data_IF_371932551437
#
_entry.id   IF_371932551437
#
_cell.length_a   1.000
_cell.length_b   1.000
_cell.length_c   1.000
_cell.angle_alpha   90.00
_cell.angle_beta   90.00
_cell.angle_gamma   90.00
#
_symmetry.space_group_name_H-M   'P 1'
#
loop_
_entity.id
_entity.type
_entity.pdbx_description
1 polymer ?
#
# COMPACT_ATOMS: atom_id res chain seq x y z
N UNK A 1 24.11 45.57 9.84
CA UNK A 1 23.50 43.99 10.02
C UNK A 1 23.13 43.58 9.15
N UNK A 2 23.47 42.65 8.30
CA UNK A 2 23.23 41.90 6.74
C UNK A 2 22.45 40.51 7.29
N UNK A 3 21.54 40.70 7.11
CA UNK A 3 20.71 39.21 7.27
C UNK A 3 20.68 38.44 5.81
N UNK A 4 21.34 37.17 5.96
CA UNK A 4 21.81 36.74 5.43
C UNK A 4 20.44 35.28 5.26
N UNK A 5 19.86 35.66 3.86
CA UNK A 5 18.91 34.67 3.63
C UNK A 5 19.32 33.38 3.20
N UNK A 6 19.95 32.60 3.97
CA UNK A 6 19.79 31.23 3.56
C UNK A 6 18.41 30.63 2.98
N UNK A 7 18.78 30.40 1.51
CA UNK A 7 17.96 29.38 1.03
C UNK A 7 18.19 28.16 1.45
N UNK A 8 17.21 27.31 2.21
CA UNK A 8 17.18 26.13 2.62
C UNK A 8 16.40 25.43 1.05
N UNK A 9 17.35 24.27 0.67
CA UNK A 9 17.17 23.84 -0.79
C UNK A 9 15.98 22.44 0.25
N UNK A 10 14.73 22.75 -0.51
CA UNK A 10 13.84 21.55 -0.25
C UNK A 10 14.30 20.09 -0.57
N UNK A 11 14.72 19.49 0.57
CA UNK A 11 15.22 17.70 0.02
C UNK A 11 13.73 17.19 -0.69
N UNK A 12 14.11 16.64 -2.08
CA UNK A 12 12.75 15.93 -2.65
C UNK A 12 12.06 14.88 -1.67
N UNK A 13 12.69 14.35 -0.21
CA UNK A 13 11.63 14.02 0.56
C UNK A 13 10.88 14.94 1.13
N UNK A 14 10.97 16.14 1.32
CA UNK A 14 9.55 16.93 1.75
C UNK A 14 8.50 17.14 0.86
N UNK A 15 8.35 16.84 -0.45
CA UNK A 15 7.33 17.05 -1.35
C UNK A 15 6.28 16.10 -0.55
N UNK A 16 6.20 14.85 -0.16
CA UNK A 16 4.74 14.29 0.30
C UNK A 16 4.55 14.20 1.09
N UNK A 17 4.11 15.43 1.73
CA UNK A 17 3.73 15.88 3.44
C UNK A 17 2.16 16.01 3.21
N UNK A 18 1.76 16.13 2.13
CA UNK A 18 0.62 17.13 2.85
C UNK A 18 -0.68 16.43 2.12
N UNK A 19 -1.36 15.21 1.83
CA UNK A 19 -2.79 15.21 1.66
C UNK A 19 -3.25 13.85 2.49
N UNK A 20 -3.86 14.40 3.83
CA UNK A 20 -4.54 13.41 4.20
C UNK A 20 -6.16 13.33 4.05
N UNK A 21 -6.92 12.44 3.79
CA UNK A 21 -7.81 12.23 3.70
C UNK A 21 -8.77 12.06 2.65
N UNK A 22 -8.51 10.60 2.40
CA UNK A 22 -9.29 10.05 0.87
C UNK A 22 -10.08 8.82 1.81
N UNK A 23 -11.18 8.65 1.39
CA UNK A 23 -12.31 7.54 2.22
C UNK A 23 -11.96 6.58 0.67
N UNK A 24 -11.80 5.59 1.61
CA UNK A 24 -11.98 4.32 0.65
C UNK A 24 -13.34 4.27 0.34
N UNK A 25 -13.24 4.09 -1.24
CA UNK A 25 -14.19 3.57 -1.89
C UNK A 25 -14.20 2.66 -3.20
N UNK A 26 -14.43 1.37 -3.13
CA UNK A 26 -14.43 0.67 -4.48
C UNK A 26 -13.43 0.83 -5.41
N UNK A 27 -12.47 -0.60 -4.81
CA UNK A 27 -12.11 -1.36 -6.55
C UNK A 27 -12.75 -1.96 -6.73
N UNK A 28 -13.50 -2.09 -7.75
CA UNK A 28 -14.12 -3.34 -8.78
C UNK A 28 -12.95 -3.00 -9.67
N UNK A 29 -11.87 -4.60 -9.92
CA UNK A 29 -11.03 -5.54 -10.57
C UNK A 29 -10.98 -4.36 -11.79
N UNK A 30 -9.78 -5.10 -12.08
CA UNK A 30 -9.71 -5.35 -13.90
C UNK A 30 -8.17 -6.42 -13.44
N UNK A 31 -8.94 -7.56 -13.69
CA UNK A 31 -7.82 -8.74 -14.09
C UNK A 31 -7.35 -8.73 -15.35
N UNK A 32 -6.27 -8.97 -16.10
CA UNK A 32 -6.45 -10.17 -17.05
C UNK A 32 -4.95 -10.33 -16.70
N UNK A 33 -4.55 -11.63 -16.84
CA UNK A 33 -3.84 -12.43 -16.99
C UNK A 33 -3.69 -12.79 -18.57
N UNK A 34 -2.85 -12.81 -19.45
CA UNK A 34 -2.16 -12.98 -20.63
C UNK A 34 -1.14 -14.45 -20.26
N UNK A 35 -1.71 -15.94 -20.37
CA UNK A 35 -0.49 -17.01 -20.83
C UNK A 35 -0.56 -16.31 -22.21
N UNK A 36 0.55 -17.12 -23.07
CA UNK A 36 1.01 -18.36 -23.29
C UNK A 36 2.20 -17.68 -24.22
N UNK A 37 3.84 -18.83 -24.03
CA UNK A 37 3.28 -20.33 -24.38
C UNK A 37 4.52 -19.89 -25.95
N UNK A 38 5.63 -21.00 -26.33
CA UNK A 38 6.21 -21.40 -26.94
C UNK A 38 6.64 -21.09 -28.03
N UNK A 39 8.34 -20.89 -28.18
CA UNK A 39 9.20 -22.30 -28.76
C UNK A 39 9.25 -21.96 -30.10
N UNK A 40 10.77 -21.66 -30.12
CA UNK A 40 11.34 -22.67 -31.51
C UNK A 40 12.84 -21.41 -31.92
N UNK A 41 14.02 -21.85 -31.90
CA UNK A 41 15.03 -22.22 -32.42
C UNK A 41 15.51 -21.29 -33.94
N UNK A 42 16.59 -21.00 -33.55
CA UNK A 42 17.31 -21.81 -34.67
C UNK A 42 17.85 -20.66 -36.18
N UNK A 43 19.42 -20.28 -35.93
CA UNK A 43 20.22 -19.56 -37.20
C UNK A 43 20.42 -18.81 -36.99
N UNK A 44 21.81 -17.80 -37.18
CA UNK A 44 23.20 -17.92 -37.52
C UNK A 44 23.33 -17.15 -38.95
N UNK A 45 24.57 -16.81 -38.84
CA UNK A 45 25.05 -16.03 -40.32
C UNK A 45 25.16 -14.56 -40.25
N UNK A 46 25.29 -13.81 -40.38
CA UNK A 46 26.89 -13.22 -40.92
C UNK A 46 27.06 -12.16 -41.92
N UNK A 47 28.37 -11.47 -41.33
CA UNK A 47 28.91 -10.84 -43.09
C UNK A 47 28.26 -9.44 -42.85
N UNK A 48 29.23 -8.48 -42.15
CA UNK A 48 31.17 -7.86 -43.04
C UNK A 48 30.77 -6.68 -43.55
N UNK A 49 31.23 -5.88 -43.53
CA UNK A 49 31.83 -4.36 -43.94
C UNK A 49 31.46 -3.37 -44.42
N UNK A 50 32.02 -1.98 -44.00
CA UNK A 50 32.59 -1.47 -44.37
C UNK A 50 31.86 -0.29 -44.93
N UNK A 51 32.63 0.55 -44.74
CA UNK A 51 32.44 2.18 -45.63
C UNK A 51 32.69 3.43 -44.59
N UNK A 52 33.93 4.07 -44.48
CA UNK A 52 34.26 5.06 -43.69
C UNK A 52 33.40 6.61 -44.78
N UNK A 53 32.69 7.80 -43.62
CA UNK A 53 32.41 8.89 -44.11
C UNK A 53 32.05 9.97 -43.26
N UNK A 54 33.70 10.46 -42.87
CA UNK A 54 33.37 11.94 -42.32
C UNK A 54 32.80 13.02 -43.04
N UNK A 55 31.14 13.59 -42.20
CA UNK A 55 31.31 14.87 -41.97
C UNK A 55 30.71 15.38 -41.14
N UNK A 56 31.46 16.06 -40.08
CA UNK A 56 31.31 17.04 -38.98
C UNK A 56 30.23 17.72 -39.29
N UNK A 57 29.05 17.62 -38.54
CA UNK A 57 28.21 18.58 -38.78
C UNK A 57 27.83 18.81 -37.43
N UNK A 58 28.14 20.11 -36.87
CA UNK A 58 28.03 20.38 -35.71
C UNK A 58 26.62 20.66 -35.45
N UNK A 59 25.98 19.52 -34.64
CA UNK A 59 24.59 19.52 -33.45
C UNK A 59 24.80 20.48 -32.94
N UNK A 60 23.56 21.12 -32.22
CA UNK A 60 23.93 22.48 -31.12
C UNK A 60 23.84 21.22 -30.31
N UNK A 61 24.81 21.30 -28.77
CA UNK A 61 24.77 20.98 -27.59
C UNK A 61 23.44 20.64 -27.14
N UNK A 62 22.59 19.92 -27.46
CA UNK A 62 22.00 19.69 -26.16
C UNK A 62 21.68 19.34 -25.11
N UNK A 63 21.66 21.11 -24.18
CA UNK A 63 22.07 20.50 -22.71
C UNK A 63 21.15 19.77 -22.26
N UNK A 64 21.58 18.70 -21.99
CA UNK A 64 21.07 17.21 -21.61
C UNK A 64 20.28 17.50 -20.16
N UNK A 65 19.40 17.83 -20.01
CA UNK A 65 18.63 17.93 -18.89
C UNK A 65 18.33 16.13 -18.68
N UNK A 66 18.94 15.75 -17.67
CA UNK A 66 18.23 14.05 -17.34
C UNK A 66 17.02 14.19 -17.24
N UNK A 67 15.93 13.64 -17.53
CA UNK A 67 14.96 13.39 -17.08
C UNK A 67 14.77 12.92 -15.69
N UNK A 68 13.81 13.63 -15.16
CA UNK A 68 13.75 13.73 -13.63
C UNK A 68 13.61 11.90 -13.30
N UNK A 69 14.40 11.30 -12.55
CA UNK A 69 13.95 10.00 -11.80
C UNK A 69 12.58 9.87 -11.03
N UNK A 70 12.20 8.56 -11.12
CA UNK A 70 11.13 8.63 -11.00
C UNK A 70 11.34 8.78 -9.35
N UNK A 71 10.31 8.78 -8.44
CA UNK A 71 10.10 8.51 -7.08
C UNK A 71 9.49 7.34 -7.19
N UNK A 72 10.31 6.35 -6.13
CA UNK A 72 9.72 4.83 -6.00
C UNK A 72 9.26 4.63 -4.45
N UNK A 73 8.59 3.88 -4.46
CA UNK A 73 8.01 3.58 -3.54
C UNK A 73 7.85 1.82 -3.19
N UNK A 74 8.21 1.13 -2.02
CA UNK A 74 7.95 -0.09 -2.04
C UNK A 74 7.11 -0.62 -0.72
N UNK A 75 6.74 -1.86 -0.15
CA UNK A 75 6.20 -2.07 1.21
C UNK A 75 4.97 -2.84 1.33
N UNK A 76 4.48 -2.46 2.32
CA UNK A 76 3.14 -3.07 2.98
C UNK A 76 2.18 -3.43 1.81
N UNK A 77 1.31 -4.83 1.63
CA UNK A 77 0.25 -5.02 0.88
C UNK A 77 -0.93 -4.24 1.10
N UNK A 78 -1.15 -3.94 2.51
CA UNK A 78 -2.38 -3.26 3.13
C UNK A 78 -2.25 -1.94 2.39
N UNK A 79 -1.19 -1.33 2.32
CA UNK A 79 -0.77 0.28 2.02
C UNK A 79 -0.69 0.56 0.45
N UNK A 80 -0.56 -0.73 -0.36
CA UNK A 80 -0.26 -0.87 -1.52
C UNK A 80 -1.39 -0.55 -2.62
N UNK A 81 -2.74 -1.24 -2.28
CA UNK A 81 -3.54 -0.52 -3.01
C UNK A 81 -4.16 1.11 -3.31
N UNK A 82 -3.53 1.33 -1.65
CA UNK A 82 -3.63 3.16 -2.31
C UNK A 82 -2.31 3.80 -2.81
N UNK A 83 -1.23 3.36 -1.84
CA UNK A 83 -0.42 4.05 -2.80
C UNK A 83 0.19 3.95 -4.43
N UNK A 84 -0.69 2.58 -5.10
CA UNK A 84 -0.70 1.87 -6.48
C UNK A 84 -1.68 3.14 -6.81
N UNK A 85 -2.90 3.17 -6.45
CA UNK A 85 -4.04 3.86 -6.83
C UNK A 85 -3.45 5.71 -7.13
N UNK A 86 -2.95 6.20 -5.91
CA UNK A 86 -2.02 7.28 -6.12
C UNK A 86 -0.90 7.50 -7.24
N UNK A 87 -0.05 6.81 -7.24
CA UNK A 87 1.23 6.88 -8.33
C UNK A 87 0.17 6.90 -9.89
N UNK A 88 -0.98 6.00 -10.02
CA UNK A 88 -1.96 5.78 -11.39
C UNK A 88 -2.32 7.23 -11.59
N UNK A 89 -2.73 7.66 -10.56
CA UNK A 89 -3.44 9.05 -10.68
C UNK A 89 -2.42 10.25 -11.31
N UNK A 90 -1.19 9.74 -10.43
CA UNK A 90 0.00 10.97 -10.29
C UNK A 90 0.43 10.85 -12.02
N UNK A 91 0.82 9.75 -12.76
CA UNK A 91 1.56 9.26 -13.65
C UNK A 91 0.56 9.75 -14.54
N UNK A 92 -1.04 9.57 -14.59
CA UNK A 92 -1.82 10.08 -15.65
C UNK A 92 -1.85 11.10 -15.53
N UNK A 93 -1.91 12.04 -14.75
CA UNK A 93 -1.77 13.93 -14.55
C UNK A 93 -3.12 14.31 -14.98
N UNK A 94 -4.52 13.83 -14.73
CA UNK A 94 -5.61 13.99 -15.89
C UNK A 94 -5.86 15.47 -15.25
N UNK A 95 -6.83 16.18 -15.67
CA UNK A 95 -7.29 17.73 -15.30
C UNK A 95 -8.37 17.20 -14.74
N UNK A 96 -8.71 18.54 -13.88
CA UNK A 96 -9.80 18.58 -12.71
C UNK A 96 -11.07 18.02 -13.64
N UNK A 97 -11.51 19.18 -15.20
CA UNK A 97 -12.62 18.75 -15.56
C UNK A 97 -12.62 17.87 -16.74
N UNK A 98 -11.96 16.47 -16.53
CA UNK A 98 -11.93 15.30 -17.29
C UNK A 98 -13.20 14.16 -17.07
N UNK A 99 -14.39 14.30 -17.15
CA UNK A 99 -15.13 13.96 -17.16
C UNK A 99 -14.93 12.25 -17.09
N UNK A 100 -14.43 12.08 -18.60
CA UNK A 100 -14.48 10.86 -19.33
C UNK A 100 -13.17 9.99 -17.82
N UNK A 101 -12.06 10.54 -16.76
CA UNK A 101 -11.27 9.57 -16.39
C UNK A 101 -11.93 10.46 -14.95
N UNK A 102 -12.53 10.89 -14.54
CA UNK A 102 -12.98 11.13 -13.56
C UNK A 102 -14.92 10.79 -13.16
N UNK A 103 -15.61 10.52 -14.09
CA UNK A 103 -16.57 10.30 -14.34
C UNK A 103 -17.40 11.57 -14.36
N UNK A 104 -18.96 11.00 -15.18
CA UNK A 104 -20.15 12.37 -14.78
C UNK A 104 -20.82 12.58 -13.63
N UNK A 105 -20.65 11.72 -13.02
CA UNK A 105 -20.74 11.92 -11.11
C UNK A 105 -19.78 11.37 -10.18
N UNK A 106 -18.87 13.07 -9.66
CA UNK A 106 -17.59 12.57 -8.67
C UNK A 106 -18.13 12.05 -7.50
N UNK A 107 -19.13 11.35 -7.51
CA UNK A 107 -19.37 10.56 -6.54
C UNK A 107 -18.53 8.96 -6.63
N UNK A 108 -17.23 9.21 -6.26
CA UNK A 108 -15.81 8.33 -6.42
C UNK A 108 -14.92 8.86 -6.84
N UNK A 109 -14.92 10.01 -7.39
CA UNK A 109 -13.66 10.83 -7.97
C UNK A 109 -13.07 10.91 -6.84
N UNK A 110 -11.26 11.59 -6.95
CA UNK A 110 -10.94 11.87 -5.63
C UNK A 110 -11.90 13.04 -5.25
N UNK A 111 -11.78 12.25 -3.82
CA UNK A 111 -13.17 13.67 -2.47
C UNK A 111 -12.69 14.82 -2.18
N UNK A 112 -13.43 15.52 -2.68
CA UNK A 112 -13.05 17.48 -3.15
C UNK A 112 -12.24 17.33 -3.72
N UNK A 113 -12.34 16.99 -5.22
CA UNK A 113 -11.88 17.27 -6.31
C UNK A 113 -12.83 18.64 -6.61
N UNK A 114 -14.10 18.08 -6.57
CA UNK A 114 -14.87 19.65 -6.77
C UNK A 114 -14.81 20.78 -6.10
N UNK A 115 -14.43 20.49 -5.01
CA UNK A 115 -14.25 21.73 -4.44
C UNK A 115 -13.14 22.78 -4.45
N UNK A 116 -11.85 21.76 -4.79
CA UNK A 116 -10.56 22.39 -5.48
C UNK A 116 -10.99 22.99 -6.75
N UNK A 117 -11.72 22.21 -7.98
CA UNK A 117 -12.25 22.80 -9.07
C UNK A 117 -12.99 24.26 -8.63
N UNK A 118 -13.68 23.99 -7.63
CA UNK A 118 -14.33 25.43 -7.31
C UNK A 118 -13.55 26.47 -7.04
N UNK A 119 -12.23 26.93 -6.56
CA UNK A 119 -11.15 27.04 -6.07
C UNK A 119 -10.22 28.00 -7.25
N UNK A 120 -10.43 27.55 -8.35
CA UNK A 120 -9.93 28.48 -9.48
C UNK A 120 -8.99 27.02 -9.93
N UNK A 121 -8.93 25.69 -9.69
CA UNK A 121 -8.15 24.56 -10.19
C UNK A 121 -9.29 23.98 -11.33
N UNK A 122 -9.64 24.77 -12.18
CA UNK A 122 -10.92 23.95 -13.09
C UNK A 122 -9.97 24.24 -14.15
N UNK A 123 -10.10 22.54 -14.55
CA UNK A 123 -9.04 22.84 -15.99
C UNK A 123 -7.70 22.27 -15.72
N UNK A 124 -7.32 22.33 -14.19
CA UNK A 124 -6.01 22.48 -13.45
C UNK A 124 -5.30 20.98 -13.50
N UNK A 125 -4.11 20.61 -14.05
CA UNK A 125 -3.74 18.85 -13.86
C UNK A 125 -3.38 18.86 -12.75
N UNK A 126 -3.47 17.78 -12.19
CA UNK A 126 -3.42 17.21 -10.71
C UNK A 126 -1.90 17.59 -10.45
N UNK A 127 -0.81 17.31 -11.21
CA UNK A 127 0.51 17.56 -10.98
C UNK A 127 0.79 18.64 -10.39
N UNK A 128 0.11 20.13 -11.65
CA UNK A 128 0.12 21.55 -11.22
C UNK A 128 -0.83 21.83 -9.99
N UNK A 129 -1.85 21.34 -9.63
CA UNK A 129 -2.15 21.80 -8.38
C UNK A 129 -1.52 20.79 -7.09
N UNK A 130 -1.23 20.17 -7.08
CA UNK A 130 -0.03 19.82 -5.99
C UNK A 130 1.12 20.53 -5.64
N UNK A 131 1.50 21.02 -7.17
CA UNK A 131 2.67 22.12 -6.79
C UNK A 131 2.47 23.41 -6.32
N UNK A 132 1.12 24.08 -6.43
CA UNK A 132 0.30 25.15 -6.15
C UNK A 132 0.42 25.40 -5.25
N UNK A 133 0.23 24.42 -3.66
CA UNK A 133 0.05 24.17 -2.61
C UNK A 133 1.23 24.49 -1.85
N UNK A 134 2.25 24.23 -2.41
CA UNK A 134 3.54 24.42 -2.37
C UNK A 134 4.51 25.42 -2.96
N UNK A 135 3.65 26.30 -3.40
CA UNK A 135 4.08 27.81 -3.60
C UNK A 135 4.70 27.51 -4.93
N UNK A 136 4.44 26.56 -5.77
CA UNK A 136 4.96 26.14 -7.18
C UNK A 136 4.12 27.13 -7.89
N UNK A 137 5.01 27.53 -9.16
CA UNK A 137 3.68 27.94 -10.52
C UNK A 137 3.49 27.18 -11.11
N UNK A 138 2.71 26.49 -11.32
CA UNK A 138 1.88 25.94 -12.54
C UNK A 138 2.86 25.74 -13.93
N UNK A 139 2.65 24.40 -14.37
CA UNK A 139 3.46 24.24 -15.97
C UNK A 139 2.42 24.65 -17.14
N UNK A 140 0.99 24.82 -16.62
CA UNK A 140 -0.60 24.82 -17.36
C UNK A 140 -0.57 24.16 -18.67
N UNK A 141 0.89 23.26 -18.54
CA UNK A 141 1.05 22.42 -20.56
C UNK A 141 1.39 21.19 -20.49
N UNK A 142 2.06 20.90 -19.31
CA UNK A 142 2.43 19.24 -19.40
C UNK A 142 1.28 18.33 -19.43
N UNK A 143 0.85 17.37 -20.16
CA UNK A 143 0.25 16.21 -19.92
C UNK A 143 0.78 15.48 -18.99
N UNK A 144 1.98 15.69 -18.87
CA UNK A 144 2.83 14.58 -18.18
C UNK A 144 3.34 15.12 -16.64
N UNK A 145 3.95 14.51 -15.54
CA UNK A 145 4.26 15.11 -14.44
C UNK A 145 5.26 15.54 -14.53
N UNK A 146 5.82 16.17 -13.29
CA UNK A 146 7.31 16.37 -13.75
C UNK A 146 8.28 15.08 -13.10
N UNK A 147 7.48 14.34 -12.58
CA UNK A 147 8.53 12.77 -12.60
C UNK A 147 7.42 11.72 -12.69
N UNK A 148 8.07 10.78 -12.75
CA UNK A 148 7.00 9.34 -12.82
C UNK A 148 7.09 8.97 -11.11
N UNK A 149 5.89 8.11 -10.68
CA UNK A 149 6.36 7.08 -9.57
C UNK A 149 5.93 5.83 -10.15
N UNK A 150 6.67 4.86 -9.09
CA UNK A 150 6.37 3.48 -9.24
C UNK A 150 6.08 3.09 -8.00
N UNK A 151 5.50 2.19 -7.63
CA UNK A 151 5.14 1.46 -6.28
C UNK A 151 5.20 -0.13 -6.56
N UNK A 152 6.61 -0.78 -5.53
CA UNK A 152 6.69 -2.14 -5.27
C UNK A 152 5.45 -2.83 -4.26
N UNK A 153 5.26 -4.05 -4.36
CA UNK A 153 4.43 -4.57 -3.95
C UNK A 153 5.74 -5.44 -3.05
N UNK A 154 5.72 -5.72 -1.13
CA UNK A 154 6.40 -6.52 -0.45
C UNK A 154 5.79 -6.62 0.84
N UNK A 155 6.65 -6.37 1.64
CA UNK A 155 5.71 -6.25 3.24
C UNK A 155 6.51 -5.12 3.86
N UNK A 156 5.74 -4.64 4.95
CA UNK A 156 6.22 -3.55 5.46
C UNK A 156 7.62 -3.23 5.89
N UNK A 157 8.20 -4.47 6.58
CA UNK A 157 9.35 -4.91 7.17
C UNK A 157 10.09 -4.09 5.97
N UNK A 158 9.98 -5.33 4.64
CA UNK A 158 10.97 -4.90 2.92
C UNK A 158 10.74 -3.82 3.34
N UNK A 159 9.75 -2.84 3.30
CA UNK A 159 9.52 -1.46 2.97
C UNK A 159 10.50 -0.42 4.07
N UNK A 160 10.60 -0.71 5.23
CA UNK A 160 11.02 -0.04 6.12
C UNK A 160 12.52 -0.12 5.78
N UNK A 161 12.87 -1.61 5.57
CA UNK A 161 14.39 -1.49 5.01
C UNK A 161 14.85 -0.93 3.85
N UNK A 162 14.48 -0.76 2.91
CA UNK A 162 14.55 -0.54 1.43
C UNK A 162 14.08 1.60 1.12
N UNK A 163 13.90 1.62 2.11
CA UNK A 163 14.10 3.40 2.51
C UNK A 163 14.81 3.89 3.13
N UNK A 164 15.33 3.23 3.95
CA UNK A 164 16.22 2.65 4.79
C UNK A 164 17.65 3.01 4.50
N UNK A 165 18.12 1.83 3.59
CA UNK A 165 19.22 1.50 2.91
C UNK A 165 19.36 2.54 1.21
N UNK A 166 18.10 3.69 1.19
CA UNK A 166 18.37 4.44 0.14
C UNK A 166 17.67 3.27 -1.37
N UNK A 167 17.37 2.52 -1.07
CA UNK A 167 16.74 1.18 -2.27
C UNK A 167 15.77 1.95 -3.30
N UNK A 168 14.50 2.73 -2.31
CA UNK A 168 13.85 3.12 -2.77
C UNK A 168 13.35 4.90 -2.44
N UNK A 169 12.53 5.59 -2.51
CA UNK A 169 12.24 6.68 -1.74
C UNK A 169 11.43 7.09 -0.71
N UNK A 170 10.43 5.76 -0.55
CA UNK A 170 9.28 6.04 0.00
C UNK A 170 9.16 4.44 0.65
N UNK A 171 9.20 4.23 2.08
CA UNK A 171 8.88 2.82 2.75
C UNK A 171 7.42 2.81 2.64
N UNK A 172 6.42 1.93 2.80
CA UNK A 172 5.12 1.82 2.79
C UNK A 172 5.10 0.82 3.83
N UNK A 173 4.50 1.08 5.23
CA UNK A 173 4.54 0.46 6.15
C UNK A 173 2.99 0.30 6.67
N UNK A 174 2.54 -0.63 7.17
CA UNK A 174 0.44 -0.58 8.11
C UNK A 174 1.38 -0.27 9.36
N UNK A 175 2.35 -1.02 9.68
CA UNK A 175 2.76 -0.38 11.32
C UNK A 175 4.13 0.44 11.60
N UNK A 176 4.39 0.95 12.63
CA UNK A 176 5.10 2.11 13.25
C UNK A 176 6.61 1.23 12.62
N UNK A 177 7.68 2.23 12.08
CA UNK A 177 9.22 1.51 11.83
C UNK A 177 9.56 1.15 13.17
N UNK A 178 9.38 1.47 14.01
CA UNK A 178 9.42 1.43 15.54
C UNK A 178 9.40 -0.19 15.47
N UNK A 179 8.52 -1.01 15.44
CA UNK A 179 8.17 -2.03 15.21
C UNK A 179 8.18 -3.21 14.55
N UNK A 180 8.60 -2.39 13.25
CA UNK A 180 9.02 -3.37 11.72
C UNK A 180 10.56 -3.92 11.89
N UNK A 181 11.29 -2.73 12.45
CA UNK A 181 12.86 -2.88 12.74
C UNK A 181 13.34 -3.15 13.80
N UNK A 182 12.62 -2.89 14.99
CA UNK A 182 13.17 -3.07 16.27
C UNK A 182 13.69 -1.57 17.11
N UNK A 183 13.23 -0.56 16.73
CA UNK A 183 14.45 0.66 16.80
C UNK A 183 13.68 1.75 18.05
N UNK A 184 14.27 2.23 18.48
CA UNK A 184 13.93 3.39 19.40
C UNK A 184 13.16 4.46 18.89
N UNK A 185 12.28 5.01 19.36
CA UNK A 185 11.59 6.52 18.93
C UNK A 185 12.36 7.39 18.20
N UNK A 186 13.47 7.78 18.97
CA UNK A 186 14.76 8.48 18.96
C UNK A 186 15.64 8.28 17.33
N UNK A 187 15.90 6.98 17.14
CA UNK A 187 16.33 6.07 15.95
C UNK A 187 15.46 6.69 14.92
N UNK A 188 14.50 6.80 15.26
CA UNK A 188 13.16 6.29 13.97
C UNK A 188 13.14 8.09 13.43
N UNK A 189 13.07 8.90 14.17
CA UNK A 189 13.21 10.77 14.48
C UNK A 189 14.31 11.01 13.61
N UNK A 190 15.44 10.54 13.94
CA UNK A 190 16.80 10.90 13.05
C UNK A 190 16.90 10.82 11.82
N UNK A 191 16.08 9.06 11.17
CA UNK A 191 16.90 8.72 10.24
C UNK A 191 15.59 8.72 9.12
N UNK A 192 14.57 8.79 9.26
CA UNK A 192 12.83 8.96 8.52
C UNK A 192 12.07 9.87 9.09
N UNK A 193 11.27 10.12 8.13
CA UNK A 193 9.80 11.60 8.46
C UNK A 193 9.26 10.40 7.87
N UNK A 194 8.27 9.73 9.26
CA UNK A 194 7.07 9.49 9.13
C UNK A 194 5.81 9.80 8.43
N UNK A 195 4.75 9.44 7.79
CA UNK A 195 3.56 9.72 7.89
C UNK A 195 2.38 9.14 7.65
N UNK A 196 1.80 9.64 8.45
CA UNK A 196 0.04 8.97 8.62
C UNK A 196 -0.24 9.07 7.06
N UNK A 197 -0.64 8.01 6.75
CA UNK A 197 -1.74 8.05 5.00
C UNK A 197 -3.12 7.81 5.25
N UNK A 198 -3.34 7.39 6.55
CA UNK A 198 -4.88 6.99 7.04
C UNK A 198 -4.66 5.93 8.17
N UNK A 199 -5.79 5.08 8.61
CA UNK A 199 -6.04 4.62 9.81
C UNK A 199 -7.12 3.35 8.84
N UNK A 200 -6.56 1.78 9.12
CA UNK A 200 -7.09 0.81 8.42
C UNK A 200 -7.81 0.14 9.37
N UNK A 201 -9.01 -0.88 9.65
CA UNK A 201 -8.95 -1.62 10.49
C UNK A 201 -8.33 -3.06 10.48
N UNK A 202 -8.37 -3.42 11.21
CA UNK A 202 -7.88 -5.37 11.48
C UNK A 202 -8.13 -5.95 12.26
N UNK A 203 -9.64 -6.70 11.26
CA UNK A 203 -10.43 -7.35 11.76
C UNK A 203 -10.05 -8.87 11.60
N UNK A 204 -10.50 -9.44 12.59
CA UNK A 204 -10.53 -11.18 13.05
C UNK A 204 -12.13 -11.67 12.11
N UNK A 205 -11.43 -12.63 11.17
CA UNK A 205 -12.38 -13.16 10.15
C UNK A 205 -12.12 -14.24 10.57
N UNK A 206 -13.69 -15.44 10.25
CA UNK A 206 -14.08 -16.79 10.06
C UNK A 206 -14.49 -16.95 9.00
N UNK A 207 -14.69 -18.33 8.92
CA UNK A 207 -14.97 -19.02 7.23
C UNK A 207 -16.74 -18.82 7.46
N UNK A 208 -17.00 -18.91 6.32
CA UNK A 208 -18.54 -18.64 6.71
C UNK A 208 -19.52 -19.65 7.56
N UNK A 209 -19.07 -20.81 7.26
CA UNK A 209 -19.51 -22.31 8.05
C UNK A 209 -19.59 -21.96 9.94
N UNK A 210 -18.33 -21.06 10.02
CA UNK A 210 -18.16 -21.10 11.46
C UNK A 210 -19.27 -19.72 11.85
N UNK A 211 -19.58 -18.74 11.00
CA UNK A 211 -19.87 -17.47 10.78
C UNK A 211 -21.48 -17.87 10.84
N UNK A 212 -22.11 -18.59 10.39
CA UNK A 212 -23.19 -19.21 9.96
C UNK A 212 -23.93 -20.22 10.96
N UNK A 213 -22.40 -20.89 11.42
CA UNK A 213 -22.92 -21.50 12.60
C UNK A 213 -23.19 -20.71 14.29
N UNK A 214 -22.93 -19.84 14.09
CA UNK A 214 -23.44 -18.30 14.95
C UNK A 214 -22.00 -17.91 16.17
N UNK A 215 -20.49 -18.09 15.36
CA UNK A 215 -19.97 -17.69 15.88
C UNK A 215 -19.75 -16.43 15.53
N UNK A 216 -19.96 -15.27 15.90
CA UNK A 216 -20.47 -13.64 15.25
C UNK A 216 -19.60 -12.74 16.06
N UNK A 217 -19.14 -13.25 17.16
CA UNK A 217 -18.23 -12.59 18.29
C UNK A 217 -17.61 -13.38 18.69
N UNK A 218 -15.73 -13.00 19.36
CA UNK A 218 -15.33 -13.31 20.29
C UNK A 218 -14.54 -12.60 21.55
N UNK A 219 -13.92 -12.57 22.59
CA UNK A 219 -13.34 -11.96 23.39
C UNK A 219 -11.97 -11.64 22.81
N UNK A 220 -11.47 -10.75 23.21
CA UNK A 220 -10.33 -10.52 23.13
C UNK A 220 -9.09 -12.02 23.34
N UNK A 221 -9.84 -12.20 24.81
CA UNK A 221 -8.64 -13.42 25.64
C UNK A 221 -8.87 -15.07 24.99
N UNK A 222 -10.12 -15.11 24.24
CA UNK A 222 -10.40 -16.16 23.49
C UNK A 222 -9.81 -16.12 21.87
N UNK A 223 -9.61 -14.77 21.37
CA UNK A 223 -8.96 -14.66 20.33
C UNK A 223 -7.49 -15.24 20.63
N UNK A 224 -6.66 -14.38 21.70
CA UNK A 224 -5.78 -14.88 21.94
C UNK A 224 -5.04 -16.07 22.66
N UNK A 225 -6.05 -16.94 23.24
CA UNK A 225 -6.11 -18.52 22.95
C UNK A 225 -6.39 -19.26 21.95
N UNK A 226 -6.95 -18.48 21.25
CA UNK A 226 -6.48 -19.23 19.51
C UNK A 226 -5.28 -18.99 19.27
N UNK A 227 -5.01 -18.12 19.39
CA UNK A 227 -3.71 -18.10 18.75
C UNK A 227 -2.04 -18.43 19.11
N UNK A 228 -2.64 -18.84 20.63
CA UNK A 228 -1.52 -19.34 21.38
C UNK A 228 -1.52 -21.11 21.91
N UNK A 229 -2.88 -21.61 20.99
CA UNK A 229 -2.78 -23.01 20.89
C UNK A 229 -3.45 -23.23 22.15
N UNK A 230 -4.10 -22.89 23.06
CA UNK A 230 -4.76 -22.81 24.31
C UNK A 230 -6.30 -23.40 24.36
N UNK A 231 -7.01 -22.89 22.93
CA UNK A 231 -8.16 -23.08 22.24
C UNK A 231 -7.71 -23.84 20.74
N UNK A 232 -8.02 -24.74 20.41
CA UNK A 232 -8.18 -25.77 19.87
C UNK A 232 -9.37 -26.23 18.87
N UNK A 233 -10.65 -26.00 19.59
CA UNK A 233 -11.90 -26.54 18.65
C UNK A 233 -12.80 -25.04 19.11
N UNK A 234 -13.52 -25.00 17.78
CA UNK A 234 -14.63 -24.19 18.19
C UNK A 234 -16.03 -24.23 18.95
N UNK A 235 -15.90 -25.39 19.67
CA UNK A 235 -17.00 -25.93 20.69
C UNK A 235 -16.39 -25.10 21.66
N UNK A 236 -15.11 -24.60 21.89
CA UNK A 236 -14.83 -24.44 23.20
C UNK A 236 -15.40 -22.54 23.12
N UNK A 237 -15.26 -22.41 22.58
CA UNK A 237 -15.92 -20.53 22.23
C UNK A 237 -17.42 -20.64 21.55
N UNK A 238 -18.41 -21.75 22.14
CA UNK A 238 -19.59 -21.53 21.61
C UNK A 238 -20.24 -21.83 19.94
N UNK A 239 -18.91 -22.80 19.41
CA UNK A 239 -18.93 -23.21 17.92
C UNK A 239 -19.41 -24.16 17.60
N UNK A 240 -19.17 -24.81 16.27
CA UNK A 240 -19.89 -26.06 16.37
C UNK A 240 -18.37 -27.27 17.09
N UNK A 241 -18.72 -28.62 17.25
CA UNK A 241 -17.84 -29.29 17.23
C UNK A 241 -16.49 -29.20 15.78
N UNK A 242 -15.40 -28.96 15.94
CA UNK A 242 -15.08 -28.51 14.47
C UNK A 242 -13.57 -27.94 15.19
N UNK A 243 -11.93 -28.67 14.79
CA UNK A 243 -10.65 -28.06 15.22
C UNK A 243 -11.04 -26.59 14.52
N UNK A 244 -9.87 -25.57 14.89
CA UNK A 244 -9.77 -24.42 14.76
C UNK A 244 -8.31 -24.23 13.87
N UNK A 245 -8.70 -24.10 12.43
CA UNK A 245 -7.61 -23.72 11.14
C UNK A 245 -7.11 -22.06 11.77
N UNK A 246 -6.05 -22.11 12.08
CA UNK A 246 -5.21 -21.06 12.21
C UNK A 246 -4.38 -20.70 11.33
N UNK A 247 -5.06 -19.03 10.50
CA UNK A 247 -4.51 -18.55 9.22
C UNK A 247 -3.33 -17.30 10.63
N UNK A 248 -2.33 -17.19 9.75
CA UNK A 248 -1.58 -16.10 10.27
C UNK A 248 -0.69 -15.53 9.31
N UNK A 249 -0.36 -13.74 9.10
CA UNK A 249 -0.17 -13.45 8.12
C UNK A 249 1.88 -14.04 8.22
N UNK A 250 2.53 -13.42 6.97
CA UNK A 250 4.23 -13.94 6.96
C UNK A 250 4.43 -12.97 7.99
N UNK A 251 6.35 -13.61 8.56
CA UNK A 251 6.79 -12.57 9.41
C UNK A 251 7.09 -11.96 8.84
N UNK A 252 7.45 -10.21 9.26
CA UNK A 252 7.71 -9.02 8.93
C UNK A 252 6.78 -8.04 7.62
N UNK A 253 5.39 -9.21 7.76
CA UNK A 253 4.19 -8.13 7.53
C UNK A 253 3.45 -7.68 8.43
N UNK A 254 3.60 -5.86 8.32
CA UNK A 254 2.99 -5.12 8.88
C UNK A 254 1.42 -5.30 9.67
N UNK A 255 0.43 -6.41 8.98
CA UNK A 255 -0.37 -6.89 9.67
C UNK A 255 -0.49 -7.69 10.72
N UNK A 256 0.83 -8.88 10.23
CA UNK A 256 1.38 -9.57 11.21
C UNK A 256 1.92 -8.92 13.03
N UNK A 257 2.70 -8.07 12.55
CA UNK A 257 3.11 -7.32 13.67
C UNK A 257 2.62 -6.86 14.31
N UNK A 258 1.58 -5.72 13.98
CA UNK A 258 0.07 -5.38 14.07
C UNK A 258 -0.46 -5.90 14.97
N UNK A 259 -1.39 -7.41 14.59
CA UNK A 259 -1.84 -7.95 15.84
C UNK A 259 -1.31 -8.31 16.38
N UNK A 260 0.01 -8.87 16.71
CA UNK A 260 0.77 -9.22 17.85
C UNK A 260 0.74 -8.33 18.72
N UNK A 261 1.21 -6.55 18.30
CA UNK A 261 0.98 -5.73 19.27
C UNK A 261 -0.20 -5.34 19.99
N UNK A 262 -1.37 -5.65 19.27
CA UNK A 262 -2.40 -5.32 19.50
C UNK A 262 -3.05 -6.09 20.20
N UNK A 263 -3.17 -7.54 19.74
CA UNK A 263 -4.03 -8.62 20.80
C UNK A 263 -2.95 -9.17 21.83
N UNK A 264 -2.03 -8.99 21.28
CA UNK A 264 -0.86 -10.01 21.98
C UNK A 264 -0.03 -9.60 23.09
N UNK A 265 0.31 -8.27 22.58
CA UNK A 265 0.44 -7.07 23.48
C UNK A 265 2.05 -7.04 22.84
N UNK A 266 2.65 -7.61 22.32
CA UNK A 266 4.15 -7.61 21.60
C UNK A 266 4.49 -8.38 20.33
N UNK A 267 4.96 -7.43 19.52
CA UNK A 267 5.56 -7.26 18.20
C UNK A 267 5.92 -8.88 17.84
N UNK A 268 6.62 -9.29 18.80
CA UNK A 268 7.53 -10.63 18.47
C UNK A 268 6.86 -12.10 19.88
N UNK A 269 5.48 -11.55 20.14
CA UNK A 269 4.93 -12.93 20.40
C UNK A 269 4.79 -13.98 20.12
N UNK A 270 5.02 -14.96 20.38
CA UNK A 270 4.78 -16.46 19.67
C UNK A 270 3.58 -16.49 19.53
N UNK A 271 3.15 -17.07 18.28
CA UNK A 271 1.82 -17.63 17.79
C UNK A 271 1.68 -19.12 17.10
N UNK A 272 0.94 -19.70 17.82
CA UNK A 272 1.00 -21.11 17.14
C UNK A 272 -0.52 -21.24 15.90
N UNK A 273 0.15 -21.24 14.65
CA UNK A 273 -0.57 -20.54 13.46
C UNK A 273 -0.07 -22.25 12.46
N UNK A 274 -1.50 -22.92 12.16
CA UNK A 274 -0.91 -23.54 11.05
C UNK A 274 -0.98 -23.53 9.86
N UNK A 275 -0.54 -22.31 9.46
CA UNK A 275 0.13 -21.78 7.95
C UNK A 275 -0.06 -20.27 7.92
N UNK A 276 0.89 -19.77 6.80
CA UNK A 276 1.45 -17.88 7.27
C UNK A 276 1.11 -17.70 5.25
N UNK A 277 0.33 -16.25 5.48
CA UNK A 277 0.25 -16.01 4.11
C UNK A 277 1.03 -14.86 3.85
N UNK A 278 1.87 -14.62 2.79
CA UNK A 278 2.31 -13.16 3.12
C UNK A 278 1.43 -11.75 2.22
N UNK A 279 0.21 -12.51 1.59
CA UNK A 279 -0.48 -11.02 1.24
C UNK A 279 -2.09 -11.72 1.84
N UNK A 280 -2.66 -10.81 1.84
CA UNK A 280 -3.86 -10.58 2.35
C UNK A 280 -5.01 -11.13 1.46
N UNK A 281 -4.46 -11.11 0.38
CA UNK A 281 -5.27 -11.74 -0.41
C UNK A 281 -5.60 -13.56 -0.36
N UNK A 282 -4.23 -14.27 -0.04
CA UNK A 282 -3.84 -15.08 0.07
C UNK A 282 -4.47 -15.64 1.19
N UNK A 283 -4.60 -15.14 2.34
CA UNK A 283 -5.36 -14.96 3.41
C UNK A 283 -6.91 -15.13 3.22
N UNK A 284 -7.50 -14.22 2.74
CA UNK A 284 -8.96 -14.31 1.90
C UNK A 284 -9.19 -15.71 1.52
N UNK A 285 -8.42 -16.13 0.00
CA UNK A 285 -8.54 -17.18 -0.33
C UNK A 285 -8.47 -18.35 0.41
N UNK A 286 -7.16 -18.28 1.49
CA UNK A 286 -6.99 -19.88 2.25
C UNK A 286 -8.62 -19.52 3.47
N UNK A 287 -9.07 -18.74 4.13
CA UNK A 287 -10.22 -18.55 4.98
C UNK A 287 -11.67 -19.14 4.16
N UNK A 288 -11.57 -18.72 2.77
CA UNK A 288 -12.97 -19.05 1.94
C UNK A 288 -12.27 -21.01 1.66
N UNK A 289 -11.05 -21.40 1.47
CA UNK A 289 -11.11 -22.95 1.27
C UNK A 289 -10.94 -23.59 2.91
N UNK A 290 -11.33 -23.46 3.75
CA UNK A 290 -10.88 -24.01 5.15
C UNK A 290 -12.53 -23.41 6.30
N UNK A 291 -13.11 -24.57 6.35
CA UNK A 291 -14.46 -24.89 6.39
C UNK A 291 -14.41 -24.24 8.23
N UNK A 292 -13.29 -24.41 9.05
CA UNK A 292 -12.90 -24.31 10.69
C UNK A 292 -11.69 -23.15 10.43
N UNK A 293 -11.62 -21.98 9.11
CA UNK A 293 -10.94 -21.47 9.44
C UNK A 293 -11.40 -19.81 10.35
N UNK A 294 -9.69 -19.13 11.13
CA UNK A 294 -10.11 -17.92 11.29
C UNK A 294 -8.79 -17.20 11.23
N UNK A 295 -8.74 -16.14 10.99
CA UNK A 295 -7.76 -15.60 10.23
C UNK A 295 -7.74 -13.86 10.64
N UNK A 296 -6.93 -12.91 10.70
CA UNK A 296 -6.67 -11.54 10.67
C UNK A 296 -5.93 -11.19 9.22
N UNK A 297 -6.65 -10.26 9.18
CA UNK A 297 -6.89 -9.11 8.00
C UNK A 297 -6.73 -7.92 7.59
N UNK A 298 -6.27 -6.95 6.66
CA UNK A 298 -6.49 -5.77 6.26
C UNK A 298 -8.44 -5.73 6.23
N UNK A 299 -8.94 -4.87 6.40
CA UNK A 299 -10.23 -4.42 6.21
C UNK A 299 -11.05 -4.44 4.80
N UNK A 300 -9.95 -4.04 4.30
CA UNK A 300 -10.74 -3.92 2.59
C UNK A 300 -10.49 -4.78 1.85
N UNK A 301 -9.88 -6.14 2.37
CA UNK A 301 -9.97 -7.63 1.95
C UNK A 301 -11.01 -8.46 2.96
N UNK A 302 -11.76 -7.98 3.69
CA UNK A 302 -13.21 -8.82 3.73
C UNK A 302 -14.23 -8.78 3.18
N UNK A 303 -15.30 -9.41 3.10
CA UNK A 303 -16.51 -9.81 2.27
C UNK A 303 -17.53 -10.40 2.72
N UNK A 304 -18.95 -11.21 1.66
CA UNK A 304 -19.22 -11.91 2.14
C UNK A 304 -18.77 -13.20 2.46
N UNK A 305 -18.15 -13.67 1.79
CA UNK A 305 -17.43 -14.99 1.64
C UNK A 305 -16.16 -15.09 2.95
N UNK A 306 -15.97 -13.56 3.58
CA UNK A 306 -14.81 -13.70 4.34
C UNK A 306 -15.27 -12.67 5.53
N UNK A 307 -16.00 -13.69 6.21
CA UNK A 307 -16.66 -12.45 7.31
C UNK A 307 -15.91 -12.18 8.45
N UNK A 308 -15.95 -10.51 8.52
CA UNK A 308 -15.57 -10.31 10.09
C UNK A 308 -16.35 -10.58 11.05
N UNK A 309 -16.26 -10.76 12.59
CA UNK A 309 -16.82 -10.50 13.15
C UNK A 309 -16.44 -9.54 14.96
N UNK A 310 -17.25 -9.68 15.60
CA UNK A 310 -16.86 -8.85 16.71
C UNK A 310 -16.28 -9.22 17.54
N UNK A 311 -15.31 -8.07 17.87
CA UNK A 311 -14.57 -8.33 19.26
C UNK A 311 -14.68 -7.77 20.50
N UNK A 312 -14.87 -8.69 21.58
CA UNK A 312 -14.95 -7.76 22.39
C UNK A 312 -13.76 -7.38 23.59
N UNK A 313 -12.91 -6.81 23.50
CA UNK A 313 -12.30 -6.36 24.18
C UNK A 313 -11.67 -5.48 24.92
N UNK A 314 -11.13 -5.71 26.34
CA UNK A 314 -11.61 -4.97 27.68
C UNK A 314 -12.76 -4.27 27.71
N UNK A 315 -13.71 -5.28 27.57
CA UNK A 315 -15.60 -4.25 27.64
C UNK A 315 -16.02 -3.73 26.85
N UNK A 316 -15.17 -3.23 25.42
CA UNK A 316 -15.79 -2.64 24.16
C UNK A 316 -15.68 -3.51 23.15
N UNK A 317 -16.58 -3.53 22.44
CA UNK A 317 -16.96 -3.93 21.53
C UNK A 317 -16.98 -3.50 20.09
N UNK A 318 -15.84 -4.04 19.14
CA UNK A 318 -15.51 -3.72 18.07
C UNK A 318 -16.26 -4.79 16.89
N UNK A 319 -16.80 -3.77 16.41
CA UNK A 319 -17.57 -4.53 15.12
C UNK A 319 -17.10 -3.79 13.63
#
# INVERSE_FOLDING_TARGET
>A
MTADTGKSGVSRRKFLVTSGVVGAAGLAGCSNAANDDSGGSGGDSGGDSGGSGDTATDAPEDSGGSSPQPVTAEGSSTVYPIANSGSSYWNSNPPSDDGEYWGENSEGSVPGWDELASDGADGMRLADYFASLYGFEPTEQFATPPFSTRVGLSHSGTGCEAVVDGLVDIGNSSGPITAELGWSESEADERVVDHVLGRDGQPVVVSSNIYDAGVTQLTGEEVRGIYQGDITNWNEVGGPDQPIYVIGRAEGSGTDTAFRLNMLGDADAPMDVDTRFGQNQQVAQAVQQNDGAIAYMALAFTGPQVQPIGINFDGTLYE
#
